data_IF_627945415782
#
_entry.id   IF_627945415782
#
_cell.length_a   1.000
_cell.length_b   1.000
_cell.length_c   1.000
_cell.angle_alpha   90.00
_cell.angle_beta   90.00
_cell.angle_gamma   90.00
#
_symmetry.space_group_name_H-M   'P 1'
#
loop_
_entity.id
_entity.type
_entity.pdbx_description
1 polymer ?
#
# COMPACT_ATOMS: atom_id res chain seq x y z
N UNK A 1 -10.52 -34.14 -18.09
CA UNK A 1 -9.97 -32.67 -17.83
C UNK A 1 -9.43 -32.10 -17.03
N UNK A 2 -8.64 -31.28 -17.05
CA UNK A 2 -7.91 -30.61 -15.89
C UNK A 2 -9.27 -29.92 -14.89
N UNK A 3 -9.37 -30.45 -13.82
CA UNK A 3 -10.00 -29.31 -12.91
C UNK A 3 -10.26 -27.75 -12.50
N UNK A 4 -11.46 -27.53 -13.20
CA UNK A 4 -11.74 -26.08 -13.34
C UNK A 4 -12.40 -25.28 -12.09
N UNK A 5 -11.35 -24.42 -11.43
CA UNK A 5 -12.25 -24.33 -10.19
C UNK A 5 -13.26 -23.08 -10.39
N UNK A 6 -14.30 -23.57 -9.36
CA UNK A 6 -15.92 -22.66 -9.54
C UNK A 6 -15.55 -21.19 -8.70
N UNK A 7 -14.61 -21.19 -7.47
CA UNK A 7 -14.33 -20.62 -6.52
C UNK A 7 -13.18 -20.64 -6.61
N UNK A 8 -12.39 -19.23 -6.51
CA UNK A 8 -10.93 -18.87 -5.83
C UNK A 8 -10.84 -17.89 -5.06
N UNK A 9 -9.60 -18.21 -3.78
CA UNK A 9 -9.34 -16.74 -2.54
C UNK A 9 -7.99 -16.44 -2.99
N UNK A 10 -7.47 -15.34 -3.36
CA UNK A 10 -6.37 -14.86 -3.21
C UNK A 10 -6.33 -14.20 -1.56
N UNK A 11 -5.20 -14.54 -1.01
CA UNK A 11 -5.62 -13.95 0.48
C UNK A 11 -3.99 -12.99 0.44
N UNK A 12 -4.07 -11.88 0.93
CA UNK A 12 -3.38 -11.10 1.63
C UNK A 12 -4.13 -10.00 2.90
N UNK A 13 -3.72 -10.56 3.94
CA UNK A 13 -3.87 -10.77 5.23
C UNK A 13 -3.28 -9.04 5.95
N UNK A 14 -2.27 -8.95 5.54
CA UNK A 14 -1.16 -7.68 5.92
C UNK A 14 -1.65 -6.32 5.94
N UNK A 15 -0.52 -5.30 5.64
CA UNK A 15 -0.49 -4.50 5.40
C UNK A 15 -1.61 -3.54 4.25
N UNK A 16 -1.67 -2.59 4.25
CA UNK A 16 -2.76 -1.99 3.27
C UNK A 16 -2.01 -1.42 1.79
N UNK A 17 -0.91 -0.96 2.19
CA UNK A 17 0.08 -1.15 1.24
C UNK A 17 0.48 -2.16 0.44
N UNK A 18 0.58 -3.57 1.11
CA UNK A 18 0.32 -4.77 0.67
C UNK A 18 -0.48 -5.44 -0.19
N UNK A 19 -1.88 -4.91 0.69
CA UNK A 19 -3.00 -5.82 -0.47
C UNK A 19 -2.97 -4.49 -1.59
N UNK A 20 -2.75 -3.53 -1.90
CA UNK A 20 -3.22 -2.82 -2.98
C UNK A 20 -1.54 -3.11 -4.37
N UNK A 21 -0.39 -3.00 -3.57
CA UNK A 21 0.35 -3.67 -4.97
C UNK A 21 -0.14 -5.60 -4.96
N UNK A 22 -0.61 -6.10 -4.03
CA UNK A 22 -0.62 -7.69 -4.73
C UNK A 22 -2.14 -7.69 -5.96
N UNK A 23 -3.42 -6.46 -5.54
CA UNK A 23 -4.19 -6.44 -6.38
C UNK A 23 -3.65 -6.56 -7.85
N UNK A 24 -2.51 -6.15 -8.02
CA UNK A 24 -1.77 -6.23 -9.23
C UNK A 24 -2.14 -7.68 -10.06
N UNK A 25 -2.35 -8.38 -9.37
CA UNK A 25 -2.16 -9.70 -10.28
C UNK A 25 -3.62 -10.56 -10.18
N UNK A 26 -4.77 -9.46 -9.87
CA UNK A 26 -6.10 -10.05 -9.98
C UNK A 26 -6.52 -9.97 -11.65
N UNK A 27 -6.38 -8.99 -12.39
CA UNK A 27 -6.10 -9.45 -13.71
C UNK A 27 -5.83 -10.40 -14.23
N UNK A 28 -4.70 -10.73 -14.20
CA UNK A 28 -4.12 -11.99 -14.69
C UNK A 28 -4.93 -12.96 -14.33
N UNK A 29 -5.48 -13.33 -12.91
CA UNK A 29 -5.90 -14.26 -12.53
C UNK A 29 -7.54 -14.03 -13.12
N UNK A 30 -8.37 -13.00 -13.39
CA UNK A 30 -9.93 -13.20 -14.14
C UNK A 30 -9.43 -13.29 -15.62
N UNK A 31 -8.53 -13.32 -16.40
CA UNK A 31 -8.03 -13.26 -17.51
C UNK A 31 -7.45 -15.09 -17.71
N UNK A 32 -7.21 -15.28 -17.19
CA UNK A 32 -6.72 -16.95 -17.25
C UNK A 32 -8.05 -17.79 -16.51
N UNK A 33 -9.15 -17.14 -15.48
CA UNK A 33 -10.41 -17.99 -15.40
C UNK A 33 -11.56 -16.74 -15.11
N UNK A 34 -12.01 -16.70 -17.00
CA UNK A 34 -13.10 -15.79 -17.18
C UNK A 34 -14.37 -16.58 -16.08
N UNK A 35 -14.49 -17.32 -15.98
CA UNK A 35 -16.02 -18.06 -15.21
C UNK A 35 -15.66 -18.11 -13.89
N UNK A 36 -14.93 -18.21 -13.60
CA UNK A 36 -14.39 -18.44 -11.76
C UNK A 36 -14.98 -17.13 -11.04
N UNK A 37 -15.73 -17.27 -9.62
CA UNK A 37 -15.46 -16.60 -8.60
C UNK A 37 -14.46 -16.31 -8.39
N UNK A 38 -13.87 -15.06 -8.37
CA UNK A 38 -12.54 -14.48 -7.81
C UNK A 38 -12.70 -13.65 -6.68
N UNK A 39 -12.31 -14.08 -5.50
CA UNK A 39 -12.38 -12.90 -4.30
C UNK A 39 -10.96 -12.52 -3.38
N UNK A 40 -10.94 -11.39 -3.08
CA UNK A 40 -9.86 -10.95 -2.78
C UNK A 40 -10.33 -11.17 -0.88
N UNK A 41 -9.39 -12.02 -0.71
CA UNK A 41 -9.56 -12.13 1.59
C UNK A 41 -8.35 -10.92 2.09
N UNK A 42 -8.86 -10.07 2.78
CA UNK A 42 -7.68 -8.81 3.46
C UNK A 42 -8.38 -8.35 4.45
N UNK A 43 -8.00 -7.93 5.08
CA UNK A 43 -8.77 -6.91 6.41
C UNK A 43 -9.65 -6.09 5.84
N UNK A 44 -11.17 -5.72 6.69
CA UNK A 44 -12.04 -5.01 6.22
C UNK A 44 -11.71 -4.01 5.83
N UNK A 45 -10.83 -3.11 6.42
CA UNK A 45 -10.83 -1.56 6.29
C UNK A 45 -10.39 -1.71 4.46
N UNK A 46 -10.06 -2.75 3.91
CA UNK A 46 -9.79 -2.54 2.48
C UNK A 46 -11.25 -2.76 1.51
N UNK A 47 -11.92 -3.51 1.91
CA UNK A 47 -13.10 -3.70 1.74
C UNK A 47 -13.83 -2.61 0.44
N UNK A 48 -14.02 -1.04 0.58
CA UNK A 48 -14.29 -0.16 -0.45
C UNK A 48 -13.93 -0.15 -1.15
N UNK A 49 -12.37 -0.62 -0.85
CA UNK A 49 -11.65 -0.07 -2.55
C UNK A 49 -11.86 -1.57 -3.58
N UNK A 50 -12.86 -2.67 -3.15
CA UNK A 50 -12.93 -3.92 -4.08
C UNK A 50 -14.77 -3.63 -4.69
N UNK A 51 -15.37 -3.17 -3.95
CA UNK A 51 -16.71 -2.62 -3.74
C UNK A 51 -17.09 -2.56 -5.41
N UNK A 52 -18.02 -3.13 -5.57
CA UNK A 52 -18.47 -2.88 -7.64
C UNK A 52 -16.93 -3.37 -8.53
N UNK A 53 -16.18 -3.97 -8.27
CA UNK A 53 -14.54 -3.84 -8.86
C UNK A 53 -15.38 -4.67 -10.34
N UNK A 54 -14.83 -3.77 -11.69
CA UNK A 54 -14.59 -3.93 -12.64
C UNK A 54 -14.68 -5.26 -13.12
N UNK A 55 -13.59 -5.99 -12.44
CA UNK A 55 -12.97 -7.32 -12.95
C UNK A 55 -13.88 -8.14 -12.57
N UNK A 56 -15.11 -7.78 -11.23
CA UNK A 56 -16.19 -8.59 -10.33
C UNK A 56 -15.15 -9.60 -9.90
N UNK A 57 -14.32 -9.00 -8.78
CA UNK A 57 -13.82 -9.11 -7.87
C UNK A 57 -14.42 -9.07 -6.96
N UNK A 58 -14.44 -10.33 -5.73
CA UNK A 58 -15.39 -10.73 -4.52
C UNK A 58 -14.46 -10.23 -3.64
N UNK A 59 -15.20 -10.18 -2.37
CA UNK A 59 -14.36 -9.38 -1.06
C UNK A 59 -14.16 -10.01 -0.01
N UNK A 60 -13.36 -10.97 0.62
CA UNK A 60 -13.96 -11.19 1.93
C UNK A 60 -12.86 -10.69 2.96
N UNK A 61 -13.63 -10.03 4.19
CA UNK A 61 -12.94 -10.07 5.37
C UNK A 61 -12.66 -11.03 5.99
N UNK A 62 -11.02 -10.90 6.14
CA UNK A 62 -10.19 -11.68 6.54
C UNK A 62 -10.12 -11.13 8.53
N UNK A 63 -10.14 -11.98 9.53
CA UNK A 63 -9.96 -11.51 10.97
C UNK A 63 -8.46 -10.67 10.90
N UNK A 64 -8.33 -9.99 11.77
CA UNK A 64 -6.78 -9.52 12.52
C UNK A 64 -6.02 -10.14 12.55
N UNK A 65 -4.85 -9.74 11.85
CA UNK A 65 -3.71 -10.71 11.90
C UNK A 65 -3.28 -10.60 13.79
N UNK A 66 -3.27 -9.31 14.04
CA UNK A 66 -3.32 -9.01 15.71
C UNK A 66 -3.97 -9.61 16.66
N UNK A 67 -4.91 -10.55 16.03
CA UNK A 67 -5.69 -11.23 17.37
C UNK A 67 -4.95 -13.06 17.56
N UNK A 68 -5.02 -12.94 18.72
CA UNK A 68 -4.70 -14.72 19.05
C UNK A 68 -5.02 -15.54 18.15
N UNK A 69 -3.86 -16.68 18.32
CA UNK A 69 -3.76 -17.63 17.45
C UNK A 69 -5.09 -17.97 16.77
N UNK A 70 -5.45 -18.88 18.08
CA UNK A 70 -6.87 -19.52 18.47
C UNK A 70 -7.97 -19.29 17.84
N UNK A 71 -7.82 -17.72 18.59
CA UNK A 71 -9.12 -16.87 18.03
C UNK A 71 -9.55 -16.66 16.63
N UNK A 72 -7.81 -16.20 16.05
CA UNK A 72 -7.83 -16.41 14.82
C UNK A 72 -8.64 -17.40 14.01
N UNK A 73 -7.62 -18.09 14.08
CA UNK A 73 -7.99 -19.77 13.83
C UNK A 73 -9.12 -19.92 13.54
N UNK A 74 -10.07 -20.05 14.74
CA UNK A 74 -11.29 -20.18 14.66
C UNK A 74 -12.28 -19.52 13.68
N UNK A 75 -12.05 -18.11 13.91
CA UNK A 75 -12.45 -17.20 12.76
C UNK A 75 -12.84 -17.06 11.63
N UNK A 76 -11.06 -17.66 10.89
CA UNK A 76 -11.01 -18.20 9.47
C UNK A 76 -11.85 -19.48 9.34
N UNK A 77 -11.48 -19.85 10.37
CA UNK A 77 -12.32 -21.49 9.65
C UNK A 77 -13.86 -21.40 9.75
N UNK A 78 -14.46 -20.03 10.61
CA UNK A 78 -16.03 -19.76 10.22
C UNK A 78 -15.68 -18.77 8.46
N UNK A 79 -15.15 -17.71 8.57
CA UNK A 79 -15.27 -16.91 7.62
C UNK A 79 -14.93 -18.35 5.92
N UNK A 80 -14.25 -19.18 6.39
CA UNK A 80 -13.83 -19.87 4.93
C UNK A 80 -14.70 -21.36 4.84
N UNK A 81 -15.44 -21.05 5.67
CA UNK A 81 -16.65 -22.26 5.69
C UNK A 81 -17.66 -22.24 4.51
N UNK A 82 -18.60 -20.86 4.21
CA UNK A 82 -19.09 -20.35 3.42
C UNK A 82 -19.00 -19.02 3.13
N UNK A 83 -18.57 -18.65 1.68
CA UNK A 83 -18.89 -19.85 0.84
C UNK A 83 -17.25 -20.78 0.62
N UNK A 84 -17.93 -21.92 -0.32
CA UNK A 84 -16.72 -23.31 -0.02
C UNK A 84 -15.68 -22.57 -1.67
N UNK A 85 -14.51 -22.52 -1.13
CA UNK A 85 -13.25 -22.41 -2.04
C UNK A 85 -12.61 -23.48 -2.73
N UNK A 86 -12.67 -23.64 -3.76
CA UNK A 86 -11.75 -24.69 -4.79
C UNK A 86 -10.54 -24.26 -4.31
N UNK A 87 -10.32 -23.22 -4.78
CA UNK A 87 -8.45 -23.11 -4.37
C UNK A 87 -8.01 -21.67 -3.71
N UNK A 88 -7.10 -21.76 -2.83
CA UNK A 88 -6.20 -20.69 -2.04
C UNK A 88 -4.92 -20.31 -3.02
N UNK A 89 -4.96 -19.45 -2.96
CA UNK A 89 -3.25 -18.80 -3.11
C UNK A 89 -2.98 -17.70 -1.75
N UNK A 90 -2.00 -17.82 -1.28
CA UNK A 90 -2.13 -17.45 0.07
C UNK A 90 -0.67 -16.60 -0.35
N UNK A 91 -0.42 -14.74 -0.54
CA UNK A 91 -0.14 -13.87 -1.10
C UNK A 91 1.24 -13.73 0.03
N UNK A 92 0.97 -13.78 1.31
CA UNK A 92 1.56 -13.74 2.46
C UNK A 92 1.75 -15.22 3.64
N UNK A 93 2.80 -15.56 4.14
CA UNK A 93 2.62 -16.75 4.81
C UNK A 93 1.69 -16.39 6.04
N UNK A 94 0.99 -16.74 6.24
CA UNK A 94 -0.18 -16.98 7.76
C UNK A 94 -0.30 -18.08 8.08
N UNK A 95 0.16 -18.54 9.19
CA UNK A 95 -0.06 -19.74 9.97
C UNK A 95 -1.29 -20.24 10.35
N UNK A 96 -2.41 -19.31 10.75
CA UNK A 96 -3.24 -19.55 11.01
C UNK A 96 -4.60 -19.80 10.07
N UNK A 97 -4.05 -19.15 9.08
CA UNK A 97 -5.06 -19.10 7.46
C UNK A 97 -4.82 -20.45 6.92
N UNK A 98 -2.99 -21.06 6.76
CA UNK A 98 -2.90 -22.39 6.13
C UNK A 98 -4.04 -23.43 7.33
N UNK A 99 -3.54 -23.33 8.62
CA UNK A 99 -4.34 -24.46 9.17
C UNK A 99 -6.12 -24.37 8.82
N UNK A 100 -6.64 -23.33 9.02
CA UNK A 100 -7.80 -22.82 8.94
C UNK A 100 -8.04 -23.45 7.12
N UNK A 101 -7.60 -22.87 6.39
CA UNK A 101 -7.55 -23.63 5.39
C UNK A 101 -7.80 -25.55 4.57
N UNK A 102 -6.52 -26.12 5.46
CA UNK A 102 -6.67 -27.04 5.36
C UNK A 102 -7.56 -28.01 6.27
N UNK A 103 -7.69 -27.68 7.68
CA UNK A 103 -9.02 -27.86 8.76
C UNK A 103 -10.20 -27.91 7.83
N UNK A 104 -11.14 -26.73 7.11
CA UNK A 104 -12.00 -26.80 6.46
C UNK A 104 -11.97 -27.85 4.70
N UNK A 105 -10.75 -27.85 4.84
CA UNK A 105 -10.58 -29.38 3.56
C UNK A 105 -10.75 -28.31 2.18
N UNK A 106 -10.04 -27.08 2.17
CA UNK A 106 -10.17 -26.43 0.81
C UNK A 106 -9.31 -27.17 -0.44
N UNK A 107 -9.89 -27.87 -1.43
CA UNK A 107 -8.69 -29.16 -1.92
C UNK A 107 -7.16 -28.73 -3.17
N UNK A 108 -7.45 -27.09 -2.70
CA UNK A 108 -5.72 -26.63 -3.26
C UNK A 108 -5.32 -25.39 -2.90
N UNK A 109 -4.61 -25.53 -2.49
CA UNK A 109 -4.05 -24.90 -1.03
C UNK A 109 -2.39 -24.51 -1.40
N UNK A 110 -2.09 -23.09 -2.25
CA UNK A 110 -0.98 -23.08 -2.54
C UNK A 110 -0.17 -21.71 -1.77
N UNK A 111 0.60 -21.84 -1.43
CA UNK A 111 1.65 -20.69 -0.50
C UNK A 111 3.45 -21.00 -0.70
N UNK A 112 3.82 -20.27 0.26
CA UNK A 112 5.09 -20.47 0.78
C UNK A 112 5.34 -21.30 2.10
N UNK A 113 6.48 -22.18 1.63
CA UNK A 113 6.39 -23.77 3.10
C UNK A 113 6.51 -22.30 4.22
N UNK A 114 6.01 -22.77 5.29
CA UNK A 114 6.25 -22.10 6.87
C UNK A 114 6.53 -23.83 7.82
N UNK A 115 7.96 -23.17 8.87
CA UNK A 115 8.40 -24.46 9.56
C UNK A 115 7.33 -24.82 10.31
N UNK A 116 6.48 -26.22 10.36
CA UNK A 116 5.85 -26.78 11.00
C UNK A 116 4.64 -27.31 10.19
N UNK A 117 4.28 -25.98 9.17
CA UNK A 117 2.90 -26.17 8.99
C UNK A 117 3.09 -26.24 7.30
N UNK A 118 4.12 -26.73 6.69
CA UNK A 118 4.60 -26.85 5.20
C UNK A 118 3.29 -27.98 4.48
N UNK A 119 3.30 -28.85 5.30
CA UNK A 119 2.36 -30.29 5.09
C UNK A 119 0.70 -29.69 5.12
N UNK A 120 0.26 -28.41 5.49
CA UNK A 120 -1.43 -28.01 5.07
C UNK A 120 -1.07 -27.28 3.28
N UNK A 121 -0.02 -27.01 2.73
CA UNK A 121 -0.35 -26.90 1.67
C UNK A 121 -0.06 -28.05 0.70
N UNK A 122 -1.07 -27.89 -0.53
CA UNK A 122 -0.84 -28.84 -1.84
C UNK A 122 0.32 -28.22 -2.40
N UNK A 123 0.81 -26.99 -2.76
CA UNK A 123 1.67 -26.66 -3.58
C UNK A 123 2.69 -25.64 -3.05
N UNK A 124 3.93 -25.88 -2.55
CA UNK A 124 4.80 -25.14 -1.96
C UNK A 124 5.84 -24.41 -2.78
N UNK A 125 5.81 -22.98 -2.86
CA UNK A 125 6.37 -21.82 -3.71
C UNK A 125 7.80 -21.85 -3.07
N UNK A 126 8.83 -21.82 -3.79
CA UNK A 126 10.22 -21.34 -3.12
C UNK A 126 10.08 -19.88 -2.96
N UNK A 127 10.15 -18.90 -1.68
CA UNK A 127 10.06 -17.99 -1.24
C UNK A 127 11.71 -17.32 -1.82
N UNK A 128 11.51 -16.12 -2.81
CA UNK A 128 12.74 -15.17 -3.59
C UNK A 128 12.22 -13.65 -2.85
N UNK A 129 11.57 -13.63 -1.89
CA UNK A 129 11.56 -12.23 -1.61
C UNK A 129 12.58 -11.35 -1.19
N UNK A 130 13.58 -12.71 -0.46
CA UNK A 130 14.51 -11.98 0.24
C UNK A 130 15.60 -11.83 -0.32
N UNK A 131 15.64 -11.96 -1.96
CA UNK A 131 16.74 -11.60 -3.02
C UNK A 131 16.68 -10.62 -3.46
N UNK A 132 15.70 -9.56 -2.94
CA UNK A 132 15.56 -8.01 -3.27
C UNK A 132 15.40 -7.86 -4.26
N UNK A 133 15.63 -8.60 -5.65
CA UNK A 133 15.81 -8.09 -7.28
C UNK A 133 14.94 -7.99 -8.04
N UNK A 134 13.58 -7.88 -7.58
CA UNK A 134 12.00 -7.42 -7.98
C UNK A 134 11.39 -7.09 -7.32
N UNK A 135 10.32 -5.93 -7.90
CA UNK A 135 9.16 -5.52 -7.18
C UNK A 135 7.88 -6.64 -6.16
N UNK A 136 7.81 -5.99 -5.46
CA UNK A 136 6.74 -7.10 -4.17
C UNK A 136 5.83 -7.81 -5.18
N UNK A 137 4.97 -6.66 -5.99
CA UNK A 137 4.03 -7.32 -6.71
C UNK A 137 4.06 -8.35 -7.71
N UNK A 138 6.05 -8.40 -8.52
CA UNK A 138 6.14 -9.44 -9.30
C UNK A 138 6.47 -10.48 -8.74
N UNK A 139 6.67 -10.40 -7.47
CA UNK A 139 7.31 -11.79 -6.41
C UNK A 139 5.70 -12.61 -6.23
N UNK A 140 4.67 -11.83 -6.44
CA UNK A 140 3.02 -12.21 -5.97
C UNK A 140 2.86 -13.63 -7.21
N UNK A 141 3.18 -13.13 -8.26
CA UNK A 141 3.09 -14.01 -10.04
C UNK A 141 4.00 -15.43 -9.65
N UNK A 142 4.99 -15.50 -8.86
CA UNK A 142 5.67 -16.69 -8.59
C UNK A 142 4.68 -17.92 -7.68
N UNK A 143 3.54 -17.41 -6.95
CA UNK A 143 2.43 -18.05 -6.62
C UNK A 143 1.55 -18.14 -7.35
N UNK A 144 1.27 -17.94 -8.49
CA UNK A 144 0.47 -17.83 -9.34
C UNK A 144 1.02 -18.78 -11.07
N UNK A 145 2.61 -19.45 -10.67
CA UNK A 145 3.17 -20.13 -11.74
C UNK A 145 2.13 -21.62 -11.78
N UNK A 146 1.89 -22.46 -10.92
CA UNK A 146 0.88 -23.28 -10.71
C UNK A 146 -0.33 -23.20 -11.26
N UNK A 147 -0.44 -21.71 -11.39
CA UNK A 147 -2.25 -21.91 -12.33
C UNK A 147 -1.88 -21.56 -13.57
N UNK A 148 -0.50 -21.62 -13.85
CA UNK A 148 -0.57 -21.32 -15.37
C UNK A 148 -0.45 -19.43 -15.86
N UNK A 149 -0.27 -19.27 -14.82
CA UNK A 149 -0.38 -17.98 -15.22
C UNK A 149 1.32 -17.07 -14.56
N UNK A 150 1.94 -16.30 -15.50
CA UNK A 150 3.24 -16.08 -15.89
C UNK A 150 3.17 -14.49 -15.52
N UNK A 151 4.39 -14.21 -15.02
CA UNK A 151 4.19 -12.74 -14.43
C UNK A 151 4.70 -11.58 -16.22
N UNK A 152 3.89 -10.89 -16.19
CA UNK A 152 4.07 -10.23 -17.29
C UNK A 152 5.25 -8.98 -17.48
N UNK A 153 5.46 -8.15 -18.22
CA UNK A 153 6.51 -6.89 -18.28
C UNK A 153 5.81 -6.34 -16.41
N UNK A 154 6.65 -6.06 -15.81
CA UNK A 154 6.68 -5.53 -14.50
C UNK A 154 6.68 -3.98 -14.38
N UNK A 155 7.12 -3.29 -15.54
CA UNK A 155 6.57 -2.24 -16.15
C UNK A 155 5.44 -1.73 -16.12
N UNK A 156 4.87 -2.79 -16.47
CA UNK A 156 3.35 -3.23 -16.87
C UNK A 156 2.26 -3.01 -15.58
N UNK A 157 2.88 -3.39 -14.47
CA UNK A 157 2.38 -3.75 -13.24
C UNK A 157 1.29 -2.47 -12.65
N UNK A 158 0.14 -2.89 -12.55
CA UNK A 158 -0.87 -1.46 -11.79
C UNK A 158 -1.75 -1.89 -11.14
N UNK A 159 -1.90 -1.69 -9.84
CA UNK A 159 -3.08 -1.85 -8.62
C UNK A 159 -4.04 -2.07 -9.09
N UNK A 160 -5.14 -2.69 -8.99
CA UNK A 160 -6.42 -3.02 -9.68
C UNK A 160 -7.56 -2.82 -7.85
N UNK A 161 -7.93 -1.80 -8.27
CA UNK A 161 -9.19 -1.32 -7.28
C UNK A 161 -10.20 -0.54 -7.36
N UNK A 162 -11.04 -0.08 -6.60
CA UNK A 162 -11.97 1.09 -7.40
C UNK A 162 -12.29 1.71 -6.26
N UNK A 163 -13.00 3.07 -6.60
CA UNK A 163 -12.91 4.20 -5.63
C UNK A 163 -14.42 4.42 -6.07
N UNK A 164 -15.55 3.51 -4.98
CA UNK A 164 -17.19 4.30 -4.81
C UNK A 164 -17.13 5.77 -5.22
N UNK A 165 -18.49 6.33 -5.77
CA UNK A 165 -18.41 7.45 -5.79
C UNK A 165 -19.34 7.88 -4.81
N UNK A 166 -19.59 7.25 -3.83
CA UNK A 166 -20.40 7.83 -2.51
C UNK A 166 -19.39 8.26 -1.80
N UNK A 167 -18.02 7.26 -1.76
CA UNK A 167 -16.68 7.98 -0.81
C UNK A 167 -16.17 8.87 -1.54
N UNK A 168 -16.50 9.36 -2.61
CA UNK A 168 -16.58 11.09 -3.46
C UNK A 168 -17.46 12.16 -2.75
N UNK A 169 -18.86 11.88 -2.79
CA UNK A 169 -19.80 12.71 -2.55
C UNK A 169 -19.70 12.99 -0.77
N UNK A 170 -19.37 11.78 0.06
CA UNK A 170 -18.33 12.27 1.79
C UNK A 170 -17.66 12.81 1.48
N UNK A 171 -16.73 12.84 0.91
CA UNK A 171 -15.07 13.71 1.09
C UNK A 171 -15.93 14.77 0.59
N UNK A 172 -16.11 15.34 -0.86
CA UNK A 172 -16.87 16.62 -0.75
C UNK A 172 -17.52 17.29 0.46
N UNK A 173 -18.10 16.68 0.95
CA UNK A 173 -18.95 17.11 2.68
C UNK A 173 -17.87 17.42 3.69
N UNK A 174 -16.76 16.73 3.48
CA UNK A 174 -15.40 16.92 4.87
C UNK A 174 -14.99 18.23 3.80
N UNK A 175 -14.86 18.26 2.70
CA UNK A 175 -13.77 19.23 2.45
C UNK A 175 -14.46 20.77 1.95
N UNK A 176 -15.83 21.02 1.93
CA UNK A 176 -16.61 21.75 1.94
C UNK A 176 -16.42 23.32 2.78
N UNK A 177 -16.66 22.79 4.04
CA UNK A 177 -16.44 23.44 5.15
C UNK A 177 -15.04 23.79 5.32
N UNK A 178 -14.30 23.51 4.94
CA UNK A 178 -12.90 23.94 4.88
C UNK A 178 -12.59 24.48 3.66
N UNK A 179 -13.18 24.94 2.94
CA UNK A 179 -13.22 26.18 2.00
C UNK A 179 -12.05 25.14 0.72
N UNK A 180 -12.06 23.93 0.70
CA UNK A 180 -10.72 23.16 -0.11
C UNK A 180 -11.66 22.59 -1.00
N UNK A 181 -11.78 22.82 -2.11
CA UNK A 181 -12.28 22.76 -3.31
C UNK A 181 -11.53 21.80 -4.50
N UNK A 182 -10.14 22.91 -4.39
CA UNK A 182 -9.53 21.72 -5.63
C UNK A 182 -7.81 22.65 -5.62
N UNK A 183 -6.94 22.29 -6.53
CA UNK A 183 -5.51 22.34 -6.16
C UNK A 183 -4.84 22.32 -4.89
N UNK A 184 -4.37 21.40 -4.30
CA UNK A 184 -3.77 21.01 -3.06
C UNK A 184 -2.89 20.08 -3.65
N UNK A 185 -1.60 20.03 -2.48
CA UNK A 185 -0.91 19.39 -2.50
C UNK A 185 -1.45 18.49 -1.08
N UNK A 186 -0.75 17.05 -0.65
CA UNK A 186 -0.89 16.21 -0.11
C UNK A 186 0.25 15.92 0.96
N UNK A 187 0.45 15.99 2.20
CA UNK A 187 1.80 15.68 2.70
C UNK A 187 1.87 14.61 3.91
N UNK A 188 2.42 13.78 3.55
CA UNK A 188 2.33 12.27 4.01
C UNK A 188 3.65 12.13 4.91
N UNK A 189 3.57 12.75 6.01
CA UNK A 189 4.54 12.81 7.47
C UNK A 189 5.09 11.80 8.04
N UNK A 190 3.69 11.18 8.33
CA UNK A 190 3.74 9.40 8.83
C UNK A 190 4.48 8.45 8.19
N UNK A 191 5.78 8.17 9.76
CA UNK A 191 6.09 6.79 9.54
C UNK A 191 6.20 5.85 11.14
N UNK A 192 5.42 4.42 10.93
CA UNK A 192 5.61 3.78 12.10
C UNK A 192 6.98 3.99 13.21
N UNK A 193 7.89 4.77 12.52
CA UNK A 193 9.29 4.63 13.52
C UNK A 193 10.16 6.21 13.16
N UNK A 194 10.12 6.78 14.41
CA UNK A 194 10.83 7.95 13.98
C UNK A 194 12.11 8.20 13.37
N UNK A 195 12.57 7.13 13.28
CA UNK A 195 14.26 6.90 12.61
C UNK A 195 14.00 7.20 11.07
N UNK A 196 12.73 6.83 10.19
CA UNK A 196 12.62 6.78 8.97
C UNK A 196 12.00 7.75 8.78
N UNK A 197 12.09 8.64 8.82
CA UNK A 197 11.19 10.16 8.74
C UNK A 197 12.17 11.35 7.91
N UNK A 198 11.50 11.72 6.83
CA UNK A 198 12.15 12.99 6.62
C UNK A 198 11.61 14.15 7.76
N UNK A 199 12.52 15.22 8.01
CA UNK A 199 12.75 16.05 8.77
C UNK A 199 11.34 17.18 9.17
N UNK A 200 10.29 17.40 9.84
CA UNK A 200 9.36 18.04 9.88
C UNK A 200 9.50 19.27 9.32
N UNK A 201 11.13 19.67 10.13
CA UNK A 201 11.22 20.93 9.35
C UNK A 201 11.53 21.18 7.91
N UNK A 202 11.51 20.12 6.97
CA UNK A 202 11.82 20.08 5.95
C UNK A 202 10.48 20.09 4.95
N UNK A 203 9.56 19.40 5.50
CA UNK A 203 8.13 19.38 5.03
C UNK A 203 7.88 20.93 5.11
N UNK A 204 7.76 21.61 6.21
CA UNK A 204 7.54 23.02 6.28
C UNK A 204 7.88 23.84 5.34
N UNK A 205 9.13 23.92 5.69
CA UNK A 205 9.86 24.83 4.01
C UNK A 205 9.26 24.25 3.10
N UNK A 206 9.22 22.80 2.86
CA UNK A 206 8.42 23.01 1.18
C UNK A 206 7.28 23.30 0.86
N UNK A 207 6.27 23.64 2.11
CA UNK A 207 4.99 23.81 2.15
C UNK A 207 4.85 25.35 1.67
N UNK A 208 6.06 26.31 2.69
CA UNK A 208 6.48 27.54 2.20
C UNK A 208 6.43 27.32 0.60
N UNK A 209 7.26 26.68 0.05
CA UNK A 209 7.87 27.05 -1.53
C UNK A 209 6.80 26.23 -2.25
N UNK A 210 6.04 25.10 -2.26
CA UNK A 210 5.22 25.01 -2.92
C UNK A 210 3.73 26.05 -2.82
N UNK A 211 3.36 26.66 -1.96
CA UNK A 211 2.32 27.84 -1.21
C UNK A 211 2.83 29.00 -2.46
N UNK A 212 3.75 29.45 -2.37
CA UNK A 212 4.14 30.49 -2.79
C UNK A 212 4.49 30.25 -4.44
N UNK A 213 4.96 28.80 -5.05
CA UNK A 213 5.40 28.61 -6.16
C UNK A 213 3.74 28.61 -7.04
N UNK A 214 2.79 27.68 -6.71
CA UNK A 214 1.77 27.34 -7.13
C UNK A 214 0.19 27.80 -6.70
N UNK A 215 0.40 28.53 -5.24
CA UNK A 215 -0.30 29.08 -4.91
C UNK A 215 -1.82 28.28 -4.52
N UNK A 216 -1.22 26.99 -3.65
CA UNK A 216 -1.93 25.88 -3.64
C UNK A 216 -2.27 25.59 -2.03
N UNK A 217 -3.37 25.25 -1.70
CA UNK A 217 -3.54 24.40 -0.14
C UNK A 217 -2.41 23.08 -0.30
N UNK A 218 -2.29 22.85 1.13
CA UNK A 218 -1.70 22.08 2.04
C UNK A 218 -2.63 21.34 2.73
N UNK A 219 -2.79 19.88 2.45
CA UNK A 219 -3.57 18.65 3.22
C UNK A 219 -2.54 17.99 3.83
N UNK A 220 -2.16 18.16 4.95
CA UNK A 220 -1.90 16.92 5.90
C UNK A 220 -2.71 16.13 5.81
N UNK A 221 -1.92 14.43 6.20
CA UNK A 221 -2.74 13.44 6.08
C UNK A 221 -2.08 12.37 6.88
N UNK A 222 -2.49 11.21 7.24
CA UNK A 222 -1.66 10.38 8.25
C UNK A 222 -3.17 9.52 9.22
N UNK A 223 -3.05 8.63 9.74
CA UNK A 223 -4.11 7.38 10.62
C UNK A 223 -3.99 7.84 12.00
N UNK A 224 -3.42 8.46 12.36
CA UNK A 224 -3.03 9.42 14.11
C UNK A 224 -2.58 10.80 13.84
N UNK A 225 -3.72 11.81 14.26
CA UNK A 225 -3.48 13.31 14.23
C UNK A 225 -2.69 13.40 15.44
N UNK A 226 -2.65 12.30 16.85
CA UNK A 226 -1.66 12.48 18.02
C UNK A 226 -0.47 11.95 17.54
N UNK A 227 0.09 11.69 16.78
CA UNK A 227 1.69 11.39 15.77
C UNK A 227 2.00 12.44 16.52
N UNK A 228 3.45 12.26 16.76
CA UNK A 228 4.61 13.28 17.43
C UNK A 228 5.05 14.18 16.23
N UNK A 229 5.22 13.46 15.29
CA UNK A 229 5.21 14.28 13.93
C UNK A 229 4.17 15.17 13.01
N UNK A 230 3.26 14.53 13.72
CA UNK A 230 1.79 15.77 12.95
C UNK A 230 1.58 16.93 13.96
N UNK A 231 2.25 16.65 15.67
CA UNK A 231 2.15 17.48 16.43
C UNK A 231 3.62 18.66 16.22
N UNK A 232 4.56 17.83 15.81
CA UNK A 232 5.86 18.87 15.80
C UNK A 232 5.31 20.05 14.43
N UNK A 233 5.01 18.84 13.35
CA UNK A 233 4.42 19.99 12.20
C UNK A 233 3.54 21.28 12.57
N UNK A 234 2.12 20.57 13.35
CA UNK A 234 1.45 21.58 13.42
C UNK A 234 1.92 22.89 14.34
N UNK A 235 2.77 22.40 15.25
CA UNK A 235 3.48 23.63 15.91
C UNK A 235 4.44 24.88 15.43
N UNK A 236 5.13 23.44 14.32
CA UNK A 236 5.94 24.28 13.18
C UNK A 236 5.58 25.12 12.51
N UNK A 237 4.52 25.14 11.60
CA UNK A 237 3.68 25.67 10.69
C UNK A 237 2.91 26.93 11.14
N UNK A 238 2.60 26.71 12.44
CA UNK A 238 1.96 28.04 13.40
C UNK A 238 3.25 28.69 13.32
N UNK A 239 4.03 28.57 14.07
CA UNK A 239 5.55 29.39 14.47
C UNK A 239 5.68 29.96 13.18
N UNK A 240 6.00 29.29 11.81
CA UNK A 240 6.08 29.99 10.21
C UNK A 240 5.14 30.80 9.68
N UNK A 241 3.59 30.48 10.45
CA UNK A 241 2.47 31.36 9.54
C UNK A 241 2.00 30.08 8.37
N UNK A 242 2.70 29.28 8.58
CA UNK A 242 2.61 28.27 7.36
C UNK A 242 0.68 27.86 7.09
N UNK A 243 -0.42 28.33 6.21
CA UNK A 243 -1.39 27.77 6.32
C UNK A 243 -2.08 26.24 5.74
N UNK A 244 -2.52 25.65 6.49
CA UNK A 244 -2.69 23.88 5.75
C UNK A 244 -4.05 23.90 6.51
N UNK A 245 -4.82 22.23 6.26
CA UNK A 245 -5.74 21.70 6.10
C UNK A 245 -5.29 20.18 6.78
N UNK A 246 -5.66 20.09 8.30
CA UNK A 246 -5.40 18.60 8.52
C UNK A 246 -6.31 18.00 8.50
N UNK A 247 -6.68 16.90 7.66
CA UNK A 247 -7.25 15.22 7.74
C UNK A 247 -6.99 14.43 8.19
N UNK A 248 -5.68 13.98 9.32
CA UNK A 248 -5.39 12.77 9.93
C UNK A 248 -6.13 12.41 10.45
N UNK A 249 -6.39 10.95 10.11
CA UNK A 249 -7.64 10.18 11.18
C UNK A 249 -8.86 10.80 10.52
N UNK A 250 -9.54 11.22 10.10
CA UNK A 250 -10.85 11.98 9.22
C UNK A 250 -11.04 11.23 8.11
N UNK A 251 -10.52 10.63 7.23
CA UNK A 251 -11.18 9.92 6.14
C UNK A 251 -10.30 8.51 6.40
N UNK A 252 -11.66 7.73 5.56
CA UNK A 252 -11.83 6.14 5.12
C UNK A 252 -10.40 6.18 4.19
N UNK A 253 -10.23 4.64 3.41
CA UNK A 253 -9.56 4.37 2.40
C UNK A 253 -9.67 4.88 1.01
N UNK A 254 -11.40 5.13 0.90
CA UNK A 254 -11.93 4.93 -0.36
C UNK A 254 -12.19 6.74 -0.65
N UNK A 255 -12.52 7.55 0.17
CA UNK A 255 -12.13 8.50 0.78
C UNK A 255 -10.39 9.57 0.33
N UNK A 256 -9.72 8.78 1.10
CA UNK A 256 -8.28 9.55 0.68
C UNK A 256 -7.89 8.73 -0.71
N UNK A 257 -8.36 8.09 -1.03
CA UNK A 257 -8.44 7.08 -2.60
C UNK A 257 -8.50 8.47 -3.48
N UNK A 258 -9.96 8.95 -3.25
CA UNK A 258 -10.21 10.23 -3.94
C UNK A 258 -9.84 11.27 -3.71
N UNK A 259 -9.35 11.58 -2.58
CA UNK A 259 -8.46 12.96 -2.19
C UNK A 259 -7.15 12.72 -3.19
N UNK A 260 -6.66 11.60 -3.02
CA UNK A 260 -5.54 11.51 -3.93
C UNK A 260 -5.74 12.19 -5.81
N UNK A 261 -6.72 11.09 -6.00
CA UNK A 261 -6.86 11.39 -7.55
C UNK A 261 -7.15 12.93 -7.62
N UNK A 262 -7.48 13.67 -6.76
CA UNK A 262 -8.03 15.52 -7.13
C UNK A 262 -6.84 16.15 -6.80
N UNK A 263 -5.46 15.67 -5.81
CA UNK A 263 -4.32 16.47 -5.95
C UNK A 263 -3.62 16.59 -7.19
N UNK A 264 -3.05 18.06 -6.55
CA UNK A 264 -2.00 18.40 -7.15
C UNK A 264 -0.73 17.21 -7.21
N UNK A 265 0.04 16.61 -6.15
CA UNK A 265 0.61 15.88 -5.94
C UNK A 265 0.62 15.47 -4.17
N UNK A 266 0.70 13.78 -4.51
CA UNK A 266 1.55 13.41 -2.57
C UNK A 266 2.91 13.68 -2.82
N UNK A 267 3.47 14.39 -1.61
CA UNK A 267 4.80 14.18 -0.86
C UNK A 267 4.57 13.25 0.08
N UNK A 268 5.27 12.03 0.16
CA UNK A 268 5.68 11.72 1.35
C UNK A 268 6.86 10.46 1.20
N UNK A 269 6.39 9.39 2.11
CA UNK A 269 7.52 8.26 2.32
C UNK A 269 6.71 6.80 1.52
N UNK A 270 7.71 5.85 1.31
CA UNK A 270 7.02 4.27 1.40
C UNK A 270 6.21 4.15 2.18
N UNK A 271 4.86 3.74 2.44
CA UNK A 271 3.70 3.56 3.28
C UNK A 271 2.37 3.28 2.55
N UNK A 272 0.99 2.67 3.24
CA UNK A 272 0.16 2.36 2.42
C UNK A 272 -0.67 3.27 1.52
N UNK A 273 -0.16 5.01 1.60
CA UNK A 273 -1.06 6.00 1.47
C UNK A 273 -0.33 6.20 0.48
N UNK A 274 1.18 6.11 0.20
CA UNK A 274 1.56 6.31 -1.45
C UNK A 274 1.58 5.00 -2.49
N UNK A 275 1.01 3.76 -1.90
CA UNK A 275 0.17 2.50 -2.97
C UNK A 275 -0.55 3.30 -3.47
N UNK A 276 -1.59 3.75 -2.36
CA UNK A 276 -2.96 4.14 -2.65
C UNK A 276 -2.97 5.26 -4.25
N UNK A 277 -2.34 6.33 -3.41
CA UNK A 277 -1.92 7.30 -4.60
C UNK A 277 -1.34 6.68 -6.07
N UNK A 278 -0.48 5.86 -6.05
CA UNK A 278 -0.25 5.40 -7.42
C UNK A 278 -1.26 4.55 -7.73
N UNK A 279 -2.42 3.75 -7.02
CA UNK A 279 -3.04 2.92 -7.42
C UNK A 279 -4.33 3.68 -8.15
N UNK A 280 -4.56 5.33 -8.06
CA UNK A 280 -5.04 6.08 -8.03
C UNK A 280 -4.78 7.10 -9.35
N UNK A 281 -3.55 7.02 -10.08
CA UNK A 281 -2.74 7.84 -11.01
C UNK A 281 -2.47 9.33 -10.25
N UNK A 282 -2.75 9.32 -9.19
CA UNK A 282 -1.55 11.09 -8.10
C UNK A 282 -0.55 11.18 -8.65
N UNK A 283 -0.19 12.51 -9.12
CA UNK A 283 1.33 12.79 -9.07
C UNK A 283 1.54 12.56 -7.57
N UNK A 284 3.02 11.85 -7.64
CA UNK A 284 3.49 12.20 -6.21
C UNK A 284 5.30 11.73 -6.31
N UNK A 285 5.66 12.64 -5.27
CA UNK A 285 6.88 12.09 -4.82
C UNK A 285 7.59 11.14 -3.46
N UNK A 286 7.87 10.07 -3.52
CA UNK A 286 7.90 9.55 -2.55
C UNK A 286 9.22 9.11 -2.10
N UNK A 287 9.65 9.28 -0.83
CA UNK A 287 11.22 9.32 -0.38
C UNK A 287 11.80 8.07 0.15
N UNK A 288 12.49 7.65 0.30
CA UNK A 288 13.37 6.48 0.45
C UNK A 288 14.41 7.06 0.91
N UNK A 289 15.15 6.67 2.70
CA UNK A 289 16.46 6.80 2.84
C UNK A 289 17.24 5.37 3.04
N UNK A 290 16.77 4.46 1.65
CA UNK A 290 17.95 3.75 1.17
C UNK A 290 17.82 3.66 -0.16
N UNK A 291 18.67 2.85 -1.13
CA UNK A 291 18.74 2.60 -2.28
C UNK A 291 18.87 0.69 -2.18
N UNK A 292 19.89 0.27 -1.36
CA UNK A 292 19.81 -1.05 -1.23
C UNK A 292 18.97 -1.75 -0.19
N UNK A 293 18.34 -2.46 0.15
CA UNK A 293 17.77 -3.21 0.95
C UNK A 293 16.21 -4.06 0.44
N UNK A 294 16.40 -4.86 1.33
CA UNK A 294 14.88 -5.44 1.36
C UNK A 294 13.35 -4.50 1.52
N UNK A 295 14.31 -3.03 1.93
CA UNK A 295 13.08 -1.67 2.38
C UNK A 295 13.39 -0.33 0.94
N UNK A 296 14.26 -0.93 0.03
CA UNK A 296 14.99 0.13 -1.13
C UNK A 296 13.50 0.09 -2.01
N UNK A 297 13.77 1.16 -2.96
CA UNK A 297 12.52 1.38 -4.08
C UNK A 297 12.55 0.23 -5.39
N UNK A 298 13.65 -0.50 -5.24
CA UNK A 298 13.40 -1.66 -6.02
C UNK A 298 12.71 -2.67 -6.50
N UNK A 299 12.04 -3.21 -4.50
CA UNK A 299 10.93 -3.83 -3.77
C UNK A 299 9.92 -3.14 -3.66
N UNK A 300 9.71 -1.74 -3.13
CA UNK A 300 8.56 -1.10 -2.89
C UNK A 300 8.20 0.09 -2.97
N UNK A 301 8.88 0.79 -4.96
CA UNK A 301 8.35 1.88 -5.26
C UNK A 301 6.90 1.98 -5.66
N UNK A 302 6.09 2.54 -5.19
CA UNK A 302 4.35 2.38 -5.74
C UNK A 302 4.70 2.35 -7.55
N UNK A 303 3.88 1.42 -8.15
CA UNK A 303 3.46 1.76 -9.54
C UNK A 303 2.87 2.95 -9.85
N UNK A 304 3.10 3.20 -11.29
CA UNK A 304 3.07 3.72 -11.99
C UNK A 304 4.23 5.16 -12.98
N UNK A 305 3.79 5.90 -14.16
CA UNK A 305 4.76 6.44 -14.40
C UNK A 305 4.68 8.34 -13.69
N UNK A 306 3.58 8.42 -13.10
CA UNK A 306 3.21 10.05 -11.96
C UNK A 306 4.09 9.96 -10.95
N UNK A 307 5.54 8.84 -10.55
CA UNK A 307 6.02 8.60 -9.54
C UNK A 307 7.16 9.09 -9.71
N UNK A 308 7.76 9.79 -8.90
CA UNK A 308 9.69 10.15 -8.64
C UNK A 308 9.98 9.73 -7.25
N UNK A 309 10.44 9.23 -7.44
CA UNK A 309 11.32 8.38 -6.26
C UNK A 309 12.65 9.20 -5.98
N UNK A 310 12.71 10.10 -4.76
CA UNK A 310 13.64 10.35 -4.58
C UNK A 310 14.05 10.13 -3.48
N UNK A 311 15.49 9.42 -3.17
CA UNK A 311 15.94 8.39 -2.56
C UNK A 311 17.50 9.22 -2.34
N UNK A 312 18.01 8.81 -1.13
CA UNK A 312 19.97 9.13 -0.24
C UNK A 312 20.36 8.51 -0.73
N UNK A 313 21.39 9.17 -1.30
CA UNK A 313 22.69 7.95 -1.86
C UNK A 313 23.84 7.50 -0.79
N UNK A 314 23.17 7.94 0.65
CA UNK A 314 23.77 7.75 1.65
C UNK A 314 24.51 6.00 1.79
N UNK A 315 25.23 5.45 2.37
CA UNK A 315 26.13 4.27 2.50
C UNK A 315 26.12 4.22 3.72
N UNK A 316 25.66 3.54 4.52
CA UNK A 316 26.02 2.88 5.92
C UNK A 316 27.64 2.93 6.02
N UNK A 317 28.14 3.37 6.80
CA UNK A 317 29.71 3.61 6.91
C UNK A 317 29.73 2.28 8.25
N UNK A 318 30.98 1.57 8.13
CA UNK A 318 31.63 0.53 8.68
C UNK A 318 30.88 0.06 10.42
N UNK A 319 31.01 0.91 10.57
CA UNK A 319 30.67 0.90 12.11
C UNK A 319 29.81 2.22 12.91
N UNK A 320 28.95 2.41 11.62
CA UNK A 320 27.86 3.73 12.17
C UNK A 320 26.43 2.40 12.46
N UNK A 321 25.88 3.05 13.62
CA UNK A 321 24.81 2.10 14.07
C UNK A 321 23.30 3.05 13.34
N UNK A 322 22.75 1.30 12.92
CA UNK A 322 21.62 1.54 12.21
C UNK A 322 20.65 2.54 12.22
N UNK A 323 20.49 3.08 13.25
CA UNK A 323 19.45 4.07 13.77
C UNK A 323 19.99 5.44 13.60
N UNK A 324 21.42 5.63 13.23
CA UNK A 324 22.31 6.77 12.99
C UNK A 324 22.17 7.12 11.69
N UNK A 325 22.77 6.20 10.90
CA UNK A 325 22.31 5.91 9.26
C UNK A 325 20.81 6.30 8.95
N UNK A 326 20.07 5.73 9.33
CA UNK A 326 18.55 5.72 9.04
C UNK A 326 18.15 7.51 9.11
N UNK A 327 18.49 7.78 10.35
CA UNK A 327 18.03 9.51 10.17
C UNK A 327 18.67 10.14 9.61
N UNK A 328 20.28 10.00 9.75
CA UNK A 328 20.95 10.68 8.36
C UNK A 328 20.86 10.27 6.86
N UNK A 329 20.54 9.39 6.54
CA UNK A 329 19.85 9.19 5.28
C UNK A 329 18.86 10.11 4.88
N UNK A 330 17.90 9.98 5.71
CA UNK A 330 16.47 11.13 5.12
C UNK A 330 17.06 12.42 5.43
N UNK A 331 17.94 12.68 6.21
CA UNK A 331 17.92 13.76 6.35
C UNK A 331 18.91 14.80 5.47
N UNK A 332 19.90 13.82 4.64
CA UNK A 332 20.20 13.92 3.30
C UNK A 332 20.02 14.07 1.77
N UNK A 333 18.19 13.80 1.85
CA UNK A 333 17.27 14.05 1.27
C UNK A 333 16.91 15.79 1.49
N UNK A 334 17.68 16.66 0.20
CA UNK A 334 16.98 18.04 0.44
C UNK A 334 16.14 18.47 -0.08
N UNK A 335 15.79 20.00 -0.06
CA UNK A 335 14.12 20.10 -0.01
C UNK A 335 14.34 20.62 -1.35
N UNK A 336 15.08 21.12 -1.97
CA UNK A 336 15.65 21.50 -3.79
C UNK A 336 14.90 20.05 -4.37
N UNK A 337 15.47 19.08 -3.93
CA UNK A 337 15.75 17.79 -4.49
C UNK A 337 14.43 17.47 -4.66
N UNK A 338 13.44 17.24 -3.54
CA UNK A 338 12.04 17.35 -3.55
C UNK A 338 10.77 17.87 -4.04
N UNK A 339 11.46 19.36 -4.19
CA UNK A 339 10.74 20.35 -5.24
C UNK A 339 10.93 20.35 -6.65
N UNK A 340 12.14 20.19 -6.97
CA UNK A 340 12.42 19.43 -8.45
C UNK A 340 11.59 18.62 -9.08
N UNK A 341 11.77 17.59 -8.35
CA UNK A 341 10.63 16.42 -8.43
C UNK A 341 9.49 16.74 -8.02
N UNK A 342 8.76 17.29 -7.39
CA UNK A 342 7.57 18.08 -8.07
C UNK A 342 7.48 18.92 -8.71
N UNK A 343 8.08 19.89 -9.13
CA UNK A 343 7.96 20.44 -10.81
C UNK A 343 7.56 19.57 -12.13
N UNK A 344 8.81 18.54 -11.82
CA UNK A 344 8.57 17.46 -13.08
C UNK A 344 7.17 16.84 -13.16
N UNK A 345 6.51 16.72 -12.28
CA UNK A 345 5.13 16.37 -12.13
C UNK A 345 3.94 17.38 -12.43
N UNK A 346 4.27 18.14 -11.71
CA UNK A 346 3.08 19.51 -11.83
C UNK A 346 2.86 20.21 -12.99
N UNK A 347 4.20 20.67 -13.61
CA UNK A 347 4.29 21.79 -14.51
C UNK A 347 4.28 21.26 -15.97
N UNK A 348 3.81 19.85 -15.96
CA UNK A 348 3.54 18.97 -17.57
C UNK A 348 2.16 19.09 -17.25
#
# INVERSE_FOLDING_TARGET
MPFRPRRILIVRPDRVGDVIISSSCLPAVRERFPDAEICLGARSVMQPLFENHPLRIGFVPLPSPSLPFITRFGALCSTLKEPRFDWVVSLHPDPAFYLAAWRIGVPRRIGYPQRGLSWTLTERITERRRECRMHEGAYNFDLLQPLSISLPDPASLRASITLPETARESLRGKLAPLGLSSRYFCLHLGAFSPLVRWPVSHFVALGHQLRERYGANLVLIGHDAADHSHRDFKALAETTGLPFHDLAGRLDLAELGWLFREALCLIGRDSGPSHLAAAVDCPMVVLFGRLDSPYGPTRWAPFGERVRVVATPAVREPKEARNDFFLRAFHEITIERVAAAVDELVLV
#
